data_IF_610351467858
#
_entry.id   IF_610351467858
#
_cell.length_a   1.000
_cell.length_b   1.000
_cell.length_c   1.000
_cell.angle_alpha   90.00
_cell.angle_beta   90.00
_cell.angle_gamma   90.00
#
_symmetry.space_group_name_H-M   'P 1'
#
loop_
_entity.id
_entity.type
_entity.pdbx_description
1 polymer ?
#
# COMPACT_ATOMS: atom_id res chain seq x y z
N UNK A 1 19.61 27.34 -7.37
CA UNK A 1 19.86 26.00 -7.69
C UNK A 1 20.40 25.43 -6.54
N UNK A 2 20.94 25.75 -5.41
CA UNK A 2 21.86 24.60 -4.44
C UNK A 2 19.72 24.07 -3.77
N UNK A 3 19.32 24.41 -3.77
CA UNK A 3 17.47 24.10 -2.79
C UNK A 3 17.08 23.06 -3.70
N UNK A 4 17.47 22.73 -5.07
CA UNK A 4 17.18 21.40 -5.68
C UNK A 4 17.72 20.30 -4.86
N UNK A 5 19.27 20.59 -4.97
CA UNK A 5 20.17 19.49 -4.29
C UNK A 5 20.13 18.93 -2.63
N UNK A 6 19.86 20.15 -1.78
CA UNK A 6 19.32 19.85 -0.28
C UNK A 6 18.46 19.05 -0.28
N UNK A 7 17.21 19.34 -1.20
CA UNK A 7 15.61 18.73 -0.95
C UNK A 7 15.88 17.45 -1.76
N UNK A 8 16.83 17.22 -2.43
CA UNK A 8 16.42 15.93 -3.28
C UNK A 8 17.43 14.60 -2.16
N UNK A 9 18.48 15.14 -1.79
CA UNK A 9 19.50 14.40 -1.23
C UNK A 9 18.52 13.99 0.14
N UNK A 10 17.72 14.84 0.95
CA UNK A 10 17.02 14.98 2.03
C UNK A 10 15.95 13.84 1.88
N UNK A 11 15.51 14.08 0.45
CA UNK A 11 13.89 12.78 -0.17
C UNK A 11 14.94 11.77 -0.24
N UNK A 12 16.29 11.42 -0.73
CA UNK A 12 17.04 10.13 -0.80
C UNK A 12 16.88 9.51 0.49
N UNK A 13 17.05 10.21 1.16
CA UNK A 13 17.51 9.71 2.62
C UNK A 13 16.53 9.31 3.17
N UNK A 14 15.77 10.12 3.55
CA UNK A 14 14.14 9.73 3.90
C UNK A 14 13.60 8.45 3.07
N UNK A 15 13.86 8.20 1.83
CA UNK A 15 12.98 6.65 1.40
C UNK A 15 14.30 5.87 2.23
N UNK A 16 15.55 5.84 2.08
CA UNK A 16 16.13 4.77 2.51
C UNK A 16 15.67 4.77 3.80
N UNK A 17 15.75 5.58 4.58
CA UNK A 17 15.35 5.09 6.00
C UNK A 17 14.39 4.69 5.96
N UNK A 18 13.38 4.86 5.26
CA UNK A 18 12.14 4.33 5.37
C UNK A 18 11.90 2.97 4.53
N UNK A 19 12.87 2.28 3.84
CA UNK A 19 13.03 1.36 3.15
C UNK A 19 14.17 0.57 4.20
N UNK A 20 14.64 0.49 4.80
CA UNK A 20 15.40 0.20 5.78
C UNK A 20 14.39 -0.01 7.21
N UNK A 21 13.83 0.51 7.55
CA UNK A 21 12.44 0.62 8.59
C UNK A 21 11.64 -0.84 8.41
N UNK A 22 10.93 -0.65 6.81
CA UNK A 22 10.34 -1.66 5.98
C UNK A 22 10.84 -2.91 5.77
N UNK A 23 12.05 -3.15 5.48
CA UNK A 23 12.95 -4.30 5.02
C UNK A 23 13.06 -4.82 6.36
N UNK A 24 13.43 -4.10 7.33
CA UNK A 24 13.55 -5.01 8.71
C UNK A 24 12.58 -5.40 9.45
N UNK A 25 11.11 -4.82 9.24
CA UNK A 25 10.33 -5.21 9.46
C UNK A 25 9.77 -6.44 8.47
N UNK A 26 10.49 -6.96 7.37
CA UNK A 26 9.88 -7.82 6.79
C UNK A 26 10.66 -9.01 6.64
N UNK A 27 11.90 -8.97 6.93
CA UNK A 27 12.90 -9.40 7.38
C UNK A 27 12.89 -10.18 8.96
N UNK A 28 12.36 -9.69 9.75
CA UNK A 28 12.14 -10.03 11.24
C UNK A 28 10.78 -10.83 10.90
N UNK A 29 9.77 -9.97 10.43
CA UNK A 29 8.40 -11.05 10.18
C UNK A 29 8.62 -12.42 9.61
N UNK A 30 9.62 -12.84 8.43
CA UNK A 30 9.92 -13.97 7.65
C UNK A 30 10.39 -14.87 8.66
N UNK A 31 11.69 -14.50 9.32
CA UNK A 31 11.91 -15.02 10.77
C UNK A 31 11.05 -15.89 11.56
N UNK A 32 10.50 -14.87 12.15
CA UNK A 32 9.31 -15.21 13.49
C UNK A 32 8.51 -16.07 12.60
N UNK A 33 8.04 -16.05 11.44
CA UNK A 33 7.34 -17.23 11.00
C UNK A 33 7.98 -18.54 10.71
N UNK A 34 9.44 -18.42 9.94
CA UNK A 34 9.94 -19.66 9.99
C UNK A 34 10.85 -20.62 10.98
N UNK A 35 11.20 -20.00 11.81
CA UNK A 35 11.88 -20.12 13.23
C UNK A 35 11.47 -20.03 14.54
N UNK A 36 10.06 -19.40 14.45
CA UNK A 36 9.03 -19.03 16.01
C UNK A 36 9.78 -17.48 16.72
N UNK A 37 9.89 -17.72 18.21
CA UNK A 37 10.15 -16.57 19.25
C UNK A 37 11.45 -16.32 18.85
N UNK A 38 11.94 -15.18 18.98
CA UNK A 38 13.13 -14.59 18.57
C UNK A 38 13.25 -13.43 19.75
N UNK A 39 14.91 -13.51 19.92
CA UNK A 39 15.36 -12.58 20.87
C UNK A 39 14.93 -11.22 20.00
N UNK A 40 14.85 -10.12 21.15
CA UNK A 40 14.67 -8.90 20.42
C UNK A 40 15.44 -8.36 19.98
N UNK A 41 15.86 -7.50 18.83
CA UNK A 41 17.08 -6.93 18.18
C UNK A 41 16.95 -5.57 18.99
N UNK A 42 18.06 -4.96 19.12
CA UNK A 42 18.11 -3.49 19.30
C UNK A 42 17.16 -2.67 18.90
N UNK A 43 17.06 -2.40 17.30
CA UNK A 43 15.98 -1.80 17.30
C UNK A 43 14.46 -2.02 17.47
N UNK A 44 13.85 -2.95 17.97
CA UNK A 44 12.71 -3.37 18.60
C UNK A 44 13.14 -3.23 19.83
N UNK A 45 13.72 -3.41 20.57
CA UNK A 45 13.75 -2.63 21.85
C UNK A 45 13.82 -1.22 21.90
N UNK A 46 14.38 -0.16 21.22
CA UNK A 46 14.54 1.11 20.94
C UNK A 46 13.16 1.55 20.76
N UNK A 47 12.15 0.92 19.57
CA UNK A 47 11.47 0.87 19.70
C UNK A 47 9.80 0.53 20.73
N UNK A 48 10.09 -0.35 21.07
CA UNK A 48 9.20 -0.56 22.63
C UNK A 48 9.32 0.13 23.22
N UNK A 49 10.44 0.96 24.04
CA UNK A 49 10.71 2.06 24.96
C UNK A 49 10.27 3.19 24.30
N UNK A 50 10.22 3.66 23.26
CA UNK A 50 10.09 4.41 22.38
C UNK A 50 8.16 4.45 22.66
N UNK A 51 7.74 3.41 22.37
CA UNK A 51 6.07 3.41 22.09
C UNK A 51 5.83 3.55 23.66
N UNK A 52 6.44 2.36 24.95
CA UNK A 52 6.28 2.45 26.24
C UNK A 52 5.88 4.01 26.91
N UNK A 53 6.32 4.43 26.32
CA UNK A 53 6.22 6.33 26.74
C UNK A 53 4.74 6.65 25.93
N UNK A 54 4.67 6.01 24.64
CA UNK A 54 3.36 6.72 23.99
C UNK A 54 1.96 6.01 24.71
N UNK A 55 2.08 4.53 24.78
CA UNK A 55 1.26 3.76 25.06
C UNK A 55 0.64 3.91 26.64
N UNK A 56 -0.47 4.54 26.51
CA UNK A 56 -1.18 4.09 27.93
C UNK A 56 -0.79 2.80 28.99
N UNK A 57 -0.40 3.54 29.98
CA UNK A 57 -0.26 2.62 31.40
C UNK A 57 -1.28 1.13 31.43
N UNK A 58 -2.50 1.15 31.04
CA UNK A 58 -3.41 0.14 30.54
C UNK A 58 -3.29 -0.64 29.58
N UNK A 59 -2.21 -0.15 28.75
CA UNK A 59 -2.45 -1.53 27.65
C UNK A 59 -1.09 -2.66 27.61
N UNK A 60 -0.49 -2.47 29.02
CA UNK A 60 0.96 -3.20 28.88
C UNK A 60 0.52 -4.89 28.86
N UNK A 61 -0.75 -5.45 29.00
CA UNK A 61 -1.16 -6.49 29.07
C UNK A 61 -1.36 -7.18 27.78
N UNK A 62 -0.69 -7.45 26.17
CA UNK A 62 -0.89 -7.87 25.63
C UNK A 62 -0.35 -9.15 25.62
N UNK A 63 -1.15 -10.01 26.50
CA UNK A 63 -1.21 -11.54 26.54
C UNK A 63 -1.51 -12.16 25.14
N UNK A 64 -0.39 -13.33 24.90
CA UNK A 64 0.29 -14.36 23.94
C UNK A 64 -1.08 -14.91 23.88
N UNK A 65 -2.05 -14.81 22.89
CA UNK A 65 -3.44 -15.94 22.57
C UNK A 65 -2.71 -16.92 21.43
N UNK A 66 -2.59 -17.71 21.40
CA UNK A 66 -1.81 -19.33 20.95
C UNK A 66 -3.14 -19.32 20.08
N UNK A 67 -3.04 -19.02 18.44
CA UNK A 67 -4.09 -19.70 17.81
C UNK A 67 -3.85 -21.32 17.87
N UNK A 68 -4.73 -22.06 18.49
CA UNK A 68 -4.65 -23.38 18.69
C UNK A 68 -6.26 -24.03 17.67
N UNK A 69 -6.36 -24.66 16.63
CA UNK A 69 -6.85 -25.06 16.29
C UNK A 69 -6.90 -26.65 15.61
N UNK A 70 -7.50 -27.58 16.20
CA UNK A 70 -7.18 -28.99 15.89
C UNK A 70 -7.29 -29.43 14.64
N UNK A 71 -8.16 -28.97 13.50
CA UNK A 71 -8.62 -29.33 12.53
C UNK A 71 -7.26 -29.02 11.35
N UNK A 72 -6.29 -28.24 11.84
CA UNK A 72 -5.65 -27.96 10.45
C UNK A 72 -4.28 -29.04 10.79
N UNK A 73 -3.96 -28.68 9.42
CA UNK A 73 -2.45 -29.60 9.04
C UNK A 73 -1.30 -29.23 10.19
N UNK A 74 -0.17 -30.17 10.92
CA UNK A 74 0.45 -29.10 11.70
C UNK A 74 1.48 -28.21 11.56
N UNK A 75 1.61 -27.88 9.68
CA UNK A 75 2.39 -27.05 9.34
C UNK A 75 1.60 -26.20 9.50
N UNK A 76 0.27 -25.55 9.14
CA UNK A 76 -0.43 -24.71 9.21
C UNK A 76 -0.98 -24.45 10.39
N UNK A 77 -0.99 -24.82 11.73
CA UNK A 77 -1.47 -24.44 12.69
C UNK A 77 -0.22 -23.77 13.72
N UNK A 78 1.40 -24.50 13.34
CA UNK A 78 2.29 -23.64 13.39
C UNK A 78 2.22 -22.49 12.68
N UNK A 79 2.41 -22.50 11.55
CA UNK A 79 2.28 -20.91 11.37
C UNK A 79 1.51 -19.84 11.34
N UNK A 80 0.55 -20.70 11.80
CA UNK A 80 -1.11 -19.70 12.36
C UNK A 80 -0.59 -19.17 13.16
N UNK A 81 -0.19 -19.83 14.68
CA UNK A 81 0.55 -19.67 15.83
C UNK A 81 1.41 -18.24 15.58
N UNK A 82 2.47 -19.27 15.05
CA UNK A 82 3.48 -17.82 14.96
C UNK A 82 3.35 -16.40 14.55
N UNK A 83 2.37 -16.44 13.57
CA UNK A 83 1.46 -15.01 13.11
C UNK A 83 0.29 -14.91 14.07
N UNK A 84 0.36 -15.14 14.94
CA UNK A 84 -0.76 -14.74 16.03
C UNK A 84 0.05 -13.78 16.96
N UNK A 85 1.27 -14.05 16.79
CA UNK A 85 2.29 -13.83 18.19
C UNK A 85 3.60 -12.57 17.45
N UNK A 86 3.20 -12.49 16.18
CA UNK A 86 4.22 -11.44 15.56
C UNK A 86 3.79 -10.40 16.08
N UNK A 87 2.88 -9.67 16.26
CA UNK A 87 2.49 -8.21 16.75
C UNK A 87 3.21 -8.26 18.20
N UNK A 88 3.61 -8.90 18.92
CA UNK A 88 4.24 -9.11 20.07
C UNK A 88 5.83 -8.57 20.19
N UNK A 89 6.17 -9.13 18.85
CA UNK A 89 7.76 -9.02 18.58
C UNK A 89 8.03 -7.42 17.65
N UNK A 90 7.11 -7.37 16.67
CA UNK A 90 7.24 -6.71 16.05
C UNK A 90 6.48 -5.34 15.46
N UNK A 91 5.49 -5.13 16.80
CA UNK A 91 4.03 -4.31 16.65
C UNK A 91 4.89 -2.76 16.87
N UNK A 92 5.87 -2.85 18.07
CA UNK A 92 6.57 -1.46 17.84
C UNK A 92 7.25 -1.15 17.03
N UNK A 93 7.79 -1.83 16.53
CA UNK A 93 8.63 -1.75 15.01
C UNK A 93 7.72 -0.92 13.91
N UNK A 94 6.81 -1.66 13.62
CA UNK A 94 5.76 -1.28 12.86
C UNK A 94 5.02 0.05 13.23
N UNK A 95 5.05 0.33 13.80
CA UNK A 95 4.14 1.72 14.71
C UNK A 95 5.22 2.85 14.64
N UNK A 96 6.57 2.63 15.13
CA UNK A 96 7.28 3.86 14.41
C UNK A 96 7.98 3.84 13.05
N UNK A 97 7.87 2.67 12.29
CA UNK A 97 8.26 2.65 10.60
C UNK A 97 6.70 3.32 10.17
N UNK A 98 5.32 3.15 10.32
CA UNK A 98 4.19 3.71 9.45
C UNK A 98 4.31 5.09 10.26
N UNK A 99 4.53 5.62 11.67
CA UNK A 99 3.95 6.92 11.71
C UNK A 99 5.37 7.52 10.86
N UNK A 100 6.65 7.05 10.79
CA UNK A 100 7.15 8.07 9.98
C UNK A 100 6.72 8.47 8.53
N UNK A 101 5.36 7.75 8.18
CA UNK A 101 4.72 8.64 7.02
C UNK A 101 3.72 9.34 6.61
N UNK A 102 3.92 9.94 8.25
CA UNK A 102 3.46 11.55 8.93
C UNK A 102 4.17 12.50 7.90
N UNK A 103 5.53 12.32 7.85
CA UNK A 103 6.29 13.20 7.17
C UNK A 103 5.82 13.26 5.09
N UNK A 104 5.26 11.82 5.01
CA UNK A 104 4.83 12.14 3.36
C UNK A 104 3.64 13.14 2.99
N UNK A 105 2.70 13.24 4.44
CA UNK A 105 1.57 14.50 4.20
C UNK A 105 2.51 15.90 4.44
N UNK A 106 3.65 15.60 5.44
CA UNK A 106 3.82 16.90 5.70
C UNK A 106 4.69 17.48 4.13
N UNK A 107 5.53 16.47 3.29
CA UNK A 107 6.07 16.71 2.05
C UNK A 107 5.00 17.28 0.83
N UNK A 108 4.04 16.44 0.99
CA UNK A 108 2.99 17.14 0.02
C UNK A 108 2.34 18.08 0.30
N UNK A 109 2.27 18.54 1.70
CA UNK A 109 2.12 20.12 2.15
C UNK A 109 2.42 21.27 1.72
N UNK A 110 3.90 21.52 1.84
CA UNK A 110 5.13 22.17 1.78
C UNK A 110 4.80 21.96 0.12
N UNK A 111 4.72 21.10 -0.52
CA UNK A 111 4.87 21.01 -1.97
C UNK A 111 6.04 20.66 -2.62
N UNK A 112 6.94 20.34 -1.72
CA UNK A 112 8.41 19.51 -1.93
C UNK A 112 8.09 18.11 -2.88
N UNK A 113 7.07 17.27 -2.44
CA UNK A 113 6.73 16.47 -3.29
C UNK A 113 5.57 16.78 -3.83
N UNK A 114 5.44 16.60 -5.52
CA UNK A 114 3.62 17.16 -6.08
C UNK A 114 2.54 15.60 -6.03
N UNK A 115 2.17 15.39 -4.95
CA UNK A 115 1.04 14.90 -4.45
C UNK A 115 -0.25 15.17 -4.17
N UNK A 116 -1.67 15.09 -4.91
CA UNK A 116 -2.71 15.37 -4.24
C UNK A 116 -2.28 15.10 -2.50
N UNK A 117 -2.92 16.38 -1.64
CA UNK A 117 -2.57 16.39 -0.36
C UNK A 117 -4.07 15.51 0.28
N UNK A 118 -4.87 15.38 0.10
CA UNK A 118 -6.17 14.70 0.58
C UNK A 118 -6.14 13.35 0.19
N UNK A 119 -5.67 13.29 -0.55
CA UNK A 119 -5.05 11.21 -1.10
C UNK A 119 -4.45 11.16 -0.23
N UNK A 120 -3.00 11.71 -0.17
CA UNK A 120 -2.00 11.39 0.88
C UNK A 120 -2.57 10.97 2.03
N UNK A 121 -3.38 12.29 2.53
CA UNK A 121 -3.78 12.25 4.00
C UNK A 121 -4.64 11.15 4.39
N UNK A 122 -5.64 10.53 3.82
CA UNK A 122 -6.41 9.39 3.58
C UNK A 122 -5.88 8.37 3.67
N UNK A 123 -4.53 7.64 2.49
CA UNK A 123 -3.42 6.90 2.81
C UNK A 123 -3.11 6.67 4.14
N UNK A 124 -2.39 7.88 4.58
CA UNK A 124 -1.65 7.46 5.71
C UNK A 124 -2.13 7.83 6.86
N UNK A 125 -2.78 8.31 7.27
CA UNK A 125 -4.63 7.92 7.87
C UNK A 125 -5.31 6.69 8.16
N UNK A 126 -5.04 6.15 6.89
CA UNK A 126 -5.85 4.74 6.58
C UNK A 126 -5.16 3.41 8.12
N UNK A 127 -3.67 3.79 7.60
CA UNK A 127 -2.91 2.99 8.14
C UNK A 127 -2.33 2.89 9.42
N UNK A 128 -2.34 4.49 10.08
CA UNK A 128 -1.97 5.17 11.45
C UNK A 128 -3.38 4.44 12.06
N UNK A 129 -4.73 4.40 11.57
CA UNK A 129 -5.43 4.01 12.05
C UNK A 129 -5.52 2.68 12.29
N UNK A 130 -5.19 1.57 11.26
CA UNK A 130 -5.04 0.45 11.73
C UNK A 130 -4.06 -0.37 12.67
N UNK A 131 -3.17 0.80 12.64
CA UNK A 131 -1.98 0.85 14.05
C UNK A 131 -2.42 0.79 15.26
N UNK A 132 -2.75 2.64 15.18
CA UNK A 132 -2.45 2.93 16.87
C UNK A 132 -4.16 3.05 17.18
N UNK A 133 -5.28 2.74 15.97
CA UNK A 133 -6.65 2.70 16.53
C UNK A 133 -6.81 1.59 16.85
N UNK A 134 -6.13 0.44 15.92
CA UNK A 134 -6.90 -0.96 15.94
C UNK A 134 -5.67 -2.32 16.29
N UNK A 135 -4.58 -2.14 16.24
CA UNK A 135 -3.75 -3.47 16.25
C UNK A 135 -2.99 -2.69 18.13
N UNK A 136 -2.70 -1.86 18.16
CA UNK A 136 -2.34 -1.57 19.61
C UNK A 136 -3.50 -0.99 20.43
N UNK A 137 -4.67 -1.43 20.15
CA UNK A 137 -5.68 -0.94 20.93
C UNK A 137 -6.47 -2.16 21.41
N UNK A 138 -6.49 -3.10 20.49
CA UNK A 138 -7.28 -4.48 20.95
C UNK A 138 -6.54 -5.77 20.49
N UNK A 139 -6.40 -6.48 21.77
CA UNK A 139 -5.78 -7.88 21.58
C UNK A 139 -5.92 -8.33 20.28
N UNK A 140 -7.63 -8.95 20.44
CA UNK A 140 -7.93 -9.83 19.66
C UNK A 140 -7.62 -9.51 17.78
N UNK A 141 -7.04 -8.31 17.64
CA UNK A 141 -6.55 -7.63 16.49
C UNK A 141 -5.31 -8.09 16.70
N UNK A 142 -4.54 -7.85 17.26
CA UNK A 142 -3.28 -7.97 17.37
C UNK A 142 -2.60 -9.57 17.19
N UNK A 143 -3.35 -10.34 18.51
CA UNK A 143 -3.54 -11.58 18.45
C UNK A 143 -3.66 -12.70 17.14
N UNK A 144 -4.11 -11.31 16.12
CA UNK A 144 -5.02 -12.23 14.80
C UNK A 144 -3.76 -12.96 14.05
N UNK A 145 -3.96 -13.73 13.32
CA UNK A 145 -2.92 -14.11 12.28
C UNK A 145 -3.07 -13.25 10.77
N UNK A 146 -3.79 -12.76 10.76
CA UNK A 146 -4.42 -11.80 9.94
C UNK A 146 -3.65 -10.30 10.25
N UNK A 147 -2.90 -10.13 11.59
CA UNK A 147 -1.75 -8.82 11.63
C UNK A 147 -0.66 -9.33 10.92
N UNK A 148 -0.29 -10.39 10.68
CA UNK A 148 0.55 -10.95 10.17
C UNK A 148 0.66 -10.63 8.69
N UNK A 149 -0.35 -11.29 8.09
CA UNK A 149 -0.76 -11.05 6.68
C UNK A 149 -0.67 -9.70 6.33
N UNK A 150 -0.80 -8.76 6.92
CA UNK A 150 -0.99 -7.36 6.94
C UNK A 150 0.39 -6.73 6.56
N UNK A 151 1.07 -7.11 7.74
CA UNK A 151 2.33 -6.44 7.98
C UNK A 151 3.21 -7.11 7.00
N UNK A 152 2.75 -8.63 6.13
CA UNK A 152 4.38 -8.84 5.25
C UNK A 152 3.40 -7.97 3.97
N UNK A 153 1.99 -8.08 3.54
CA UNK A 153 1.89 -7.27 2.27
C UNK A 153 2.63 -5.84 2.49
N UNK A 154 2.14 -5.12 3.81
CA UNK A 154 3.09 -4.04 3.57
C UNK A 154 3.75 -3.90 3.26
N UNK A 155 4.74 -4.57 4.16
CA UNK A 155 6.79 -4.36 4.14
C UNK A 155 7.16 -4.43 3.01
N UNK A 156 6.27 -5.35 1.87
CA UNK A 156 6.77 -6.47 1.17
C UNK A 156 6.62 -5.22 -0.05
N UNK A 157 5.63 -4.90 0.07
CA UNK A 157 5.22 -3.56 -0.93
C UNK A 157 5.50 -2.13 -0.84
N UNK A 158 6.37 -1.64 0.43
CA UNK A 158 7.49 -0.81 0.98
C UNK A 158 8.57 -0.81 -0.14
N UNK A 159 9.35 -2.02 0.70
CA UNK A 159 10.31 -2.53 0.10
C UNK A 159 10.37 -2.20 -1.18
N UNK A 160 9.23 -2.33 -2.04
CA UNK A 160 9.37 -1.79 -3.12
C UNK A 160 9.37 -0.65 -3.56
N UNK A 161 8.23 -0.29 -3.31
CA UNK A 161 7.96 1.53 -2.79
C UNK A 161 9.01 2.55 -3.02
N UNK A 162 9.31 2.11 -1.47
CA UNK A 162 11.05 3.74 -1.57
C UNK A 162 12.22 3.25 -2.40
N UNK A 163 12.59 1.89 -2.42
CA UNK A 163 13.95 2.25 -3.61
C UNK A 163 13.23 2.66 -5.12
N UNK A 164 12.21 2.58 -5.23
CA UNK A 164 11.79 2.79 -6.94
C UNK A 164 11.65 4.47 -6.77
N UNK A 165 11.02 5.10 -5.66
CA UNK A 165 11.21 6.72 -5.29
C UNK A 165 12.51 7.02 -5.16
N UNK A 166 13.19 6.54 -4.74
CA UNK A 166 14.64 7.10 -4.94
C UNK A 166 15.44 6.73 -5.63
N UNK A 167 15.25 5.65 -6.84
CA UNK A 167 15.53 5.45 -8.23
C UNK A 167 15.36 6.79 -9.04
N UNK A 168 13.97 7.42 -8.94
CA UNK A 168 13.55 8.00 -9.91
C UNK A 168 14.04 9.47 -9.63
N UNK A 169 14.60 9.81 -8.24
CA UNK A 169 15.24 10.90 -7.56
C UNK A 169 16.29 11.08 -8.19
N UNK A 170 17.01 10.00 -8.67
CA UNK A 170 18.12 9.73 -8.69
C UNK A 170 18.86 10.10 -10.40
N UNK A 171 17.03 9.37 -10.94
CA UNK A 171 17.56 9.68 -12.36
C UNK A 171 17.25 7.89 -13.32
N UNK A 172 17.52 7.53 -12.10
CA UNK A 172 18.00 5.70 -12.73
C UNK A 172 16.48 4.76 -12.32
N UNK A 173 15.65 5.16 -13.04
CA UNK A 173 14.35 4.16 -13.33
C UNK A 173 14.45 3.27 -13.81
N UNK A 174 14.41 2.29 -12.83
CA UNK A 174 14.63 0.62 -12.57
C UNK A 174 12.93 0.03 -13.52
N UNK A 175 13.51 -0.62 -14.72
CA UNK A 175 12.35 -1.41 -15.31
C UNK A 175 11.97 -2.25 -14.41
N UNK A 176 12.42 -2.95 -14.03
CA UNK A 176 12.34 -4.22 -13.02
C UNK A 176 10.95 -3.93 -11.45
N UNK A 177 12.09 -2.82 -10.99
CA UNK A 177 11.26 -2.10 -9.96
C UNK A 177 9.84 -1.30 -10.46
N UNK A 178 9.52 -0.90 -11.54
CA UNK A 178 8.49 -0.38 -12.05
C UNK A 178 7.85 -1.93 -12.49
N UNK A 179 8.48 -2.51 -12.89
CA UNK A 179 7.41 -3.62 -13.38
C UNK A 179 6.69 -4.49 -12.00
N UNK A 180 7.66 -5.07 -10.86
CA UNK A 180 7.56 -5.22 -9.16
C UNK A 180 6.10 -4.50 -8.89
N UNK A 181 6.58 -3.10 -8.84
CA UNK A 181 5.27 -2.20 -8.22
C UNK A 181 4.14 -3.04 -8.68
N UNK A 182 3.70 -2.48 -10.20
CA UNK A 182 2.41 -2.54 -10.89
C UNK A 182 1.94 -3.99 -11.38
N UNK A 183 3.03 -5.22 -10.64
CA UNK A 183 2.55 -6.54 -10.91
C UNK A 183 2.25 -7.34 -9.36
N UNK A 184 3.15 -6.95 -8.84
CA UNK A 184 2.85 -7.82 -7.24
C UNK A 184 1.59 -7.04 -6.45
N UNK A 185 0.97 -5.97 -6.86
CA UNK A 185 -0.43 -5.50 -6.34
C UNK A 185 -1.63 -6.29 -6.39
N UNK A 186 -1.64 -7.21 -8.08
CA UNK A 186 -2.54 -8.44 -8.32
C UNK A 186 -2.67 -9.23 -6.48
N UNK A 187 -1.70 -9.90 -5.71
CA UNK A 187 -1.44 -10.35 -4.49
C UNK A 187 -1.54 -9.46 -3.53
N UNK A 188 -0.42 -8.92 -3.57
CA UNK A 188 -0.50 -7.99 -1.78
C UNK A 188 -1.88 -6.89 -1.88
N UNK A 189 -2.36 -6.44 -2.63
CA UNK A 189 -3.60 -5.52 -2.42
C UNK A 189 -4.60 -6.63 -2.02
N UNK A 190 -4.95 -7.40 -2.64
CA UNK A 190 -6.28 -8.15 -1.67
C UNK A 190 -5.62 -8.77 -0.39
N UNK A 191 -4.69 -9.19 -0.42
CA UNK A 191 -4.09 -9.96 0.74
C UNK A 191 -4.00 -8.29 1.89
N UNK A 192 -3.19 -7.33 1.88
CA UNK A 192 -2.92 -6.39 2.61
C UNK A 192 -4.81 -6.05 3.04
N UNK A 193 -5.57 -5.41 2.26
CA UNK A 193 -6.55 -4.78 2.15
C UNK A 193 -7.64 -5.53 2.62
N UNK A 194 -7.73 -6.77 2.39
CA UNK A 194 -8.48 -8.15 2.54
C UNK A 194 -7.68 -8.56 4.81
N UNK A 195 -6.88 -8.14 4.74
CA UNK A 195 -6.34 -8.39 6.56
C UNK A 195 -6.35 -7.30 7.05
N UNK A 196 -6.81 -6.03 7.24
CA UNK A 196 -7.25 -4.98 7.41
C UNK A 196 -8.55 -4.64 7.70
N UNK A 197 -9.25 -5.48 6.91
CA UNK A 197 -10.84 -5.47 6.94
C UNK A 197 -10.88 -6.70 8.21
N UNK A 198 -10.22 -8.00 8.18
CA UNK A 198 -10.51 -8.72 9.31
C UNK A 198 -9.69 -8.08 10.46
N UNK A 199 -9.17 -7.48 10.35
CA UNK A 199 -8.31 -7.08 11.91
C UNK A 199 -9.42 -5.83 12.38
N UNK A 200 -10.02 -5.11 11.94
CA UNK A 200 -11.91 -4.20 11.86
C UNK A 200 -12.50 -5.15 12.75
N UNK A 201 -12.93 -6.12 11.92
CA UNK A 201 -13.86 -7.02 11.87
C UNK A 201 -13.48 -7.74 13.26
N UNK A 202 -12.66 -7.69 14.08
CA UNK A 202 -12.08 -8.51 14.65
C UNK A 202 -12.03 -7.41 16.31
N UNK A 203 -11.93 -6.54 16.30
CA UNK A 203 -12.85 -5.60 17.38
C UNK A 203 -13.83 -5.11 16.95
N UNK A 204 -14.76 -6.18 16.75
CA UNK A 204 -16.32 -5.37 16.47
C UNK A 204 -17.10 -6.60 17.83
N UNK A 205 -18.02 -6.12 18.55
CA UNK A 205 -18.56 -7.23 19.61
C UNK A 205 -19.03 -8.80 18.81
N UNK A 206 -18.82 -9.39 19.72
CA UNK A 206 -19.40 -11.02 19.22
C UNK A 206 -20.95 -10.85 19.27
N UNK A 207 -21.71 -9.90 19.53
CA UNK A 207 -23.18 -9.60 19.47
C UNK A 207 -23.89 -8.75 18.81
N UNK A 208 -24.83 -8.42 18.14
CA UNK A 208 -25.69 -7.91 17.75
C UNK A 208 -26.10 -6.87 18.22
N UNK A 209 -26.22 -5.62 17.72
CA UNK A 209 -26.59 -4.02 18.66
C UNK A 209 -28.23 -4.46 19.27
N UNK A 210 -28.81 -5.05 18.85
CA UNK A 210 -30.25 -5.31 19.21
C UNK A 210 -30.21 -6.19 20.19
N UNK A 211 -29.05 -7.23 20.67
CA UNK A 211 -28.77 -8.08 21.67
C UNK A 211 -28.37 -7.58 22.89
N UNK A 212 -27.34 -7.14 22.54
CA UNK A 212 -26.49 -6.04 23.64
C UNK A 212 -25.93 -4.55 23.38
N UNK A 213 -27.23 -3.75 23.37
CA UNK A 213 -26.81 -2.20 23.32
C UNK A 213 -25.74 -1.44 23.98
N UNK A 214 -25.36 -2.00 25.22
CA UNK A 214 -24.55 -1.46 25.81
C UNK A 214 -23.05 -1.92 25.50
N UNK A 215 -22.63 -3.32 24.56
CA UNK A 215 -21.56 -3.70 23.96
C UNK A 215 -21.07 -2.11 23.18
N UNK A 216 -22.02 -1.91 21.98
CA UNK A 216 -21.75 -0.94 21.34
C UNK A 216 -21.65 0.04 21.31
N UNK A 217 -20.23 0.69 21.26
CA UNK A 217 -20.24 2.11 21.44
C UNK A 217 -20.49 2.58 20.39
N UNK A 218 -20.08 3.98 20.16
CA UNK A 218 -19.71 5.19 19.00
C UNK A 218 -18.50 4.62 18.15
N UNK A 219 -17.95 4.22 18.61
CA UNK A 219 -16.25 3.58 18.01
C UNK A 219 -16.68 2.44 17.41
N UNK A 220 -17.13 1.65 18.24
CA UNK A 220 -17.76 -0.21 17.38
C UNK A 220 -18.43 0.52 16.03
N UNK A 221 -19.42 1.35 16.04
CA UNK A 221 -20.45 1.93 14.98
C UNK A 221 -19.55 2.86 14.03
N UNK A 222 -18.49 2.94 14.41
CA UNK A 222 -17.80 4.15 13.02
C UNK A 222 -16.47 2.60 12.72
N UNK A 223 -15.93 1.81 13.31
CA UNK A 223 -15.66 0.82 12.78
C UNK A 223 -16.56 -0.26 11.85
N UNK A 224 -17.96 -0.30 12.87
CA UNK A 224 -18.78 -1.17 11.44
C UNK A 224 -18.93 -0.44 10.20
N UNK A 225 -19.44 0.64 10.39
CA UNK A 225 -19.28 1.51 8.98
C UNK A 225 -18.25 1.88 7.91
N UNK A 226 -16.95 1.76 8.41
CA UNK A 226 -15.89 1.79 8.10
C UNK A 226 -15.42 0.65 6.78
N UNK A 227 -16.30 -0.96 7.92
CA UNK A 227 -15.50 -2.10 7.63
C UNK A 227 -16.44 -2.40 6.18
N UNK A 228 -18.08 -1.63 6.27
CA UNK A 228 -18.47 -2.21 4.98
C UNK A 228 -18.03 -1.30 3.92
N UNK A 229 -17.82 -0.25 3.87
CA UNK A 229 -17.25 0.30 3.27
C UNK A 229 -16.25 -0.34 2.64
N UNK A 230 -15.87 -0.53 3.50
CA UNK A 230 -14.23 -0.98 2.75
C UNK A 230 -14.22 -1.89 1.12
N UNK A 231 -15.22 -3.09 1.69
CA UNK A 231 -15.38 -3.80 0.33
C UNK A 231 -15.81 -3.09 -1.22
N UNK A 232 -16.67 -1.88 -1.25
CA UNK A 232 -16.62 -1.01 -2.21
C UNK A 232 -15.66 -0.18 -2.76
N UNK A 233 -14.56 0.24 -1.47
CA UNK A 233 -13.65 0.75 -1.70
C UNK A 233 -12.24 0.60 -2.15
N UNK A 234 -12.27 -1.00 -1.61
CA UNK A 234 -11.34 -2.00 -2.35
C UNK A 234 -11.25 -2.92 -3.65
N UNK A 235 -13.02 -2.46 -4.21
CA UNK A 235 -13.32 -3.05 -5.51
C UNK A 235 -12.83 -1.67 -6.28
N UNK A 236 -13.25 -0.71 -5.97
CA UNK A 236 -12.83 0.60 -6.73
C UNK A 236 -11.11 0.87 -7.09
N UNK A 237 -10.67 0.41 -6.07
CA UNK A 237 -9.23 0.99 -6.19
C UNK A 237 -8.36 0.11 -6.55
N UNK A 238 -8.51 -1.34 -6.66
CA UNK A 238 -8.40 -2.59 -7.20
C UNK A 238 -9.08 -2.54 -8.88
N UNK A 239 -9.46 -2.09 -9.28
CA UNK A 239 -9.72 -1.79 -10.41
C UNK A 239 -9.43 -0.37 -11.17
N UNK A 240 -8.98 0.73 -10.28
CA UNK A 240 -8.23 1.71 -10.83
C UNK A 240 -6.62 0.93 -10.82
N UNK A 241 -6.21 0.24 -10.28
CA UNK A 241 -5.01 -0.12 -9.96
C UNK A 241 -5.06 -0.91 -11.21
N UNK A 242 -5.64 -1.47 -11.81
CA UNK A 242 -5.04 -2.58 -12.73
C UNK A 242 -5.05 -1.38 -14.08
N UNK A 243 -5.74 -0.35 -14.43
CA UNK A 243 -5.97 0.53 -15.10
C UNK A 243 -4.80 1.54 -15.46
N UNK A 244 -4.05 1.23 -14.49
CA UNK A 244 -2.55 2.21 -14.12
C UNK A 244 -1.85 1.43 -14.36
N UNK A 245 -1.98 0.13 -14.01
CA UNK A 245 -0.69 -0.97 -14.45
C UNK A 245 -0.78 -0.58 -16.19
N UNK A 246 -1.69 -1.13 -16.68
CA UNK A 246 -1.48 -0.69 -18.33
C UNK A 246 -0.98 0.95 -19.16
N UNK A 247 -1.58 1.31 -18.20
CA UNK A 247 -0.78 2.59 -18.87
C UNK A 247 0.67 2.67 -18.22
N UNK A 248 1.17 2.12 -17.34
CA UNK A 248 2.41 2.05 -16.93
C UNK A 248 3.47 1.43 -17.44
N UNK A 249 2.80 -0.04 -17.77
CA UNK A 249 4.29 -0.90 -18.98
C UNK A 249 3.78 -1.01 -20.10
N UNK A 250 2.57 -0.49 -20.47
CA UNK A 250 2.29 -0.29 -21.77
C UNK A 250 3.82 1.34 -22.40
N UNK A 251 4.76 1.70 -21.82
CA UNK A 251 5.64 2.61 -21.78
C UNK A 251 7.21 1.99 -21.59
N UNK A 252 7.09 0.61 -20.92
CA UNK A 252 8.34 -0.02 -20.53
C UNK A 252 8.77 -0.90 -21.71
N UNK A 253 10.00 -0.55 -22.47
CA UNK A 253 10.37 -1.14 -23.56
C UNK A 253 12.01 -2.25 -22.75
N UNK A 254 11.34 -3.69 -23.63
CA UNK A 254 12.42 -4.69 -23.21
C UNK A 254 12.98 -5.99 -22.16
N UNK A 255 11.87 -5.68 -21.27
CA UNK A 255 11.69 -6.67 -20.28
C UNK A 255 11.06 -7.41 -20.31
N UNK A 256 9.56 -7.17 -20.29
CA UNK A 256 7.75 -7.79 -20.79
C UNK A 256 7.17 -6.92 -21.59
N UNK A 257 7.90 -5.96 -21.66
CA UNK A 257 7.21 -4.89 -22.88
C UNK A 257 7.38 -5.44 -24.29
N UNK A 258 5.91 -6.01 -25.01
CA UNK A 258 5.90 -6.31 -26.04
C UNK A 258 6.78 -5.05 -26.86
N UNK A 259 7.61 -5.20 -27.44
CA UNK A 259 7.86 -3.65 -28.79
C UNK A 259 6.79 -3.27 -29.94
N UNK A 260 5.93 -3.79 -29.38
CA UNK A 260 4.47 -3.72 -29.78
C UNK A 260 4.00 -2.58 -29.58
N UNK A 261 3.83 -1.97 -28.28
CA UNK A 261 3.09 -0.67 -28.23
C UNK A 261 3.67 0.45 -28.54
N UNK A 262 5.07 0.51 -28.86
CA UNK A 262 5.62 1.92 -29.30
C UNK A 262 4.91 1.57 -30.97
N UNK A 263 5.48 0.83 -31.77
CA UNK A 263 5.00 0.29 -33.03
C UNK A 263 3.33 0.96 -33.23
N UNK A 264 2.43 0.26 -31.85
CA UNK A 264 0.83 0.43 -32.29
C UNK A 264 0.63 1.73 -32.26
N UNK A 265 1.16 2.46 -31.24
CA UNK A 265 1.10 4.11 -30.92
C UNK A 265 1.55 5.13 -32.43
N UNK A 266 2.82 4.67 -33.15
CA UNK A 266 3.54 5.39 -34.01
C UNK A 266 2.40 4.69 -35.23
N UNK A 267 1.91 4.08 -35.17
CA UNK A 267 1.05 3.41 -36.33
C UNK A 267 -0.65 3.80 -36.28
N UNK A 268 -0.63 4.28 -34.73
CA UNK A 268 -2.27 4.60 -34.56
C UNK A 268 -1.87 5.95 -35.09
N UNK A 269 -0.45 6.72 -34.39
CA UNK A 269 -0.42 8.04 -35.25
C UNK A 269 -0.47 8.75 -36.75
N UNK A 270 0.03 7.41 -37.04
CA UNK A 270 -0.14 7.67 -38.77
C UNK A 270 -1.33 7.52 -39.17
N UNK A 271 -1.95 6.59 -39.06
CA UNK A 271 -3.45 6.48 -39.02
C UNK A 271 -4.39 7.34 -38.97
N UNK A 272 -3.84 8.26 -38.15
CA UNK A 272 -4.76 9.29 -37.73
C UNK A 272 -4.75 10.31 -38.43
N UNK A 273 -3.24 10.27 -39.06
CA UNK A 273 -2.65 11.53 -39.82
C UNK A 273 -3.35 11.35 -41.44
N UNK A 274 -3.02 10.14 -41.61
CA UNK A 274 -4.11 9.48 -43.14
C UNK A 274 -5.73 9.71 -43.01
N UNK A 275 -5.85 9.65 -42.37
CA UNK A 275 -7.02 9.98 -42.18
C UNK A 275 -7.57 11.50 -42.04
N UNK A 276 -6.62 12.29 -41.08
CA UNK A 276 -6.65 13.84 -41.45
C UNK A 276 -6.92 14.35 -42.99
N UNK A 277 -5.47 13.92 -43.55
CA UNK A 277 -5.37 14.16 -44.65
C UNK A 277 -6.26 14.09 -45.89
N UNK A 278 -6.75 12.22 -45.65
CA UNK A 278 -7.75 12.23 -46.63
C UNK A 278 -9.13 13.21 -46.76
N UNK A 279 -9.61 13.47 -45.15
CA UNK A 279 -10.63 14.65 -45.00
C UNK A 279 -10.43 15.91 -45.70
N UNK A 280 -9.31 16.44 -45.60
CA UNK A 280 -8.75 17.73 -45.82
C UNK A 280 -8.80 17.74 -47.93
N UNK A 281 -8.64 16.38 -48.36
CA UNK A 281 -8.40 15.84 -49.82
C UNK A 281 -9.64 16.21 -50.37
N UNK A 282 -10.46 15.13 -49.57
CA UNK A 282 -12.43 15.38 -49.76
C UNK A 282 -12.90 17.14 -49.54
N UNK A 283 -12.33 17.47 -48.61
CA UNK A 283 -12.88 18.69 -48.54
C UNK A 283 -12.66 19.61 -49.86
N UNK A 284 -11.32 19.74 -49.90
CA UNK A 284 -10.60 20.76 -51.01
C UNK A 284 -11.54 20.13 -52.64
N UNK A 285 -11.48 18.67 -52.58
CA UNK A 285 -11.80 17.80 -54.31
C UNK A 285 -13.88 18.31 -54.07
N UNK A 286 -14.15 18.91 -53.31
CA UNK A 286 -16.07 19.09 -52.95
C UNK A 286 -16.06 20.25 -52.98
N UNK A 287 -14.64 21.25 -52.92
CA UNK A 287 -14.80 23.14 -52.84
C UNK A 287 -14.13 23.45 -54.44
N UNK A 288 -13.32 22.26 -54.86
CA UNK A 288 -13.51 23.15 -56.49
C UNK A 288 -14.23 21.85 -57.37
N UNK A 289 -14.67 21.18 -56.98
CA UNK A 289 -16.07 20.83 -57.82
C UNK A 289 -17.39 21.33 -57.74
N UNK A 290 -17.83 22.35 -56.99
CA UNK A 290 -18.44 23.20 -56.89
C UNK A 290 -17.82 24.12 -58.10
N UNK A 291 -16.93 25.11 -57.75
CA UNK A 291 -16.48 26.12 -59.27
C UNK A 291 -16.84 25.58 -60.41
N UNK A 292 -17.19 24.20 -60.49
CA UNK A 292 -17.18 24.16 -62.18
C UNK A 292 -18.54 23.85 -62.32
N UNK A 293 -19.41 23.71 -62.31
CA UNK A 293 -21.63 23.80 -62.46
C UNK A 293 -21.61 25.45 -62.53
N UNK A 294 -21.15 25.61 -63.17
CA UNK A 294 -21.36 27.26 -62.68
C UNK A 294 -21.17 28.10 -64.21
N UNK A 295 -20.87 27.39 -65.80
CA UNK A 295 -20.62 28.10 -66.74
C UNK A 295 -21.59 27.54 -67.53
#
# INVERSE_FOLDING_TARGET
MANNFITKTYLVAFNLISFFGWSMILTTLIRHLALGEMRQTLPIEYSEKFIAFLRSAAERNIYVISFKNPKLPAFLSTLLDRASTLHAISGALVAVVQSLAVMEIVHAVIGIVKTPVPTTVVQVFSRLFLVWGISERYINSAASPWYASMVFAWSLTECIRYPFYANALMGSESNFLQWARYTLFYVLYPMGAGSEAMLMFKTLPNAYPWDKPSAWTAEKYLVAVLFVLWWPGLYVMYTHMIRQRRRALSKVSGFWGTKDSNARREAAKVSAQRKKGAKAVADASWATGESNKSK
#
